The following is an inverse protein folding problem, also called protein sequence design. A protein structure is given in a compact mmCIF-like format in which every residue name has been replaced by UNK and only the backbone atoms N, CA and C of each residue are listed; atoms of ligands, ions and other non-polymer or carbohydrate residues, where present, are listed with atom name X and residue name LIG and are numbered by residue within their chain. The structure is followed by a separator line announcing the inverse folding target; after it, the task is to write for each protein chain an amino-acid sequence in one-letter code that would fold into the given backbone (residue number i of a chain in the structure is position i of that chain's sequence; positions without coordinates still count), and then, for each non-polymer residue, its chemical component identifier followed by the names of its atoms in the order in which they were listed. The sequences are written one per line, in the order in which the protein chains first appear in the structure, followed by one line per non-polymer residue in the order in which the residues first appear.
data_IF_363132481444
#
_entry.id   IF_363132481444
#
_cell.length_a   1.000
_cell.length_b   1.000
_cell.length_c   1.000
_cell.angle_alpha   90.00
_cell.angle_beta   90.00
_cell.angle_gamma   90.00
#
_symmetry.space_group_name_H-M   'P 1'
#
loop_
_entity.id
_entity.type
_entity.pdbx_description
1 polymer ?
#
# COMPACT_ATOMS: atom_id res chain seq x y z
N UNK A 1 -3.58 23.58 6.71
CA UNK A 1 -3.06 22.79 5.58
C UNK A 1 -3.04 23.36 4.37
N UNK A 2 -2.16 23.90 3.44
CA UNK A 2 -2.00 23.96 2.22
C UNK A 2 -2.90 22.46 1.42
N UNK A 3 -4.00 22.97 0.66
CA UNK A 3 -4.13 22.09 -0.43
C UNK A 3 -3.05 21.26 -1.12
N UNK A 4 -3.36 20.25 -1.56
CA UNK A 4 -2.10 19.79 -2.31
C UNK A 4 -2.01 20.49 -3.92
N UNK A 5 -1.39 20.39 -4.69
CA UNK A 5 -0.84 21.50 -6.39
C UNK A 5 -1.53 20.04 -7.14
N UNK A 6 -2.00 18.65 -6.79
CA UNK A 6 -2.72 17.71 -7.56
C UNK A 6 -3.93 17.26 -7.27
N UNK A 7 -4.64 16.89 -8.46
CA UNK A 7 -5.80 16.72 -7.99
C UNK A 7 -6.42 15.70 -6.61
N UNK A 8 -7.02 15.81 -6.11
CA UNK A 8 -7.45 14.60 -4.76
C UNK A 8 -8.69 15.54 -4.29
N UNK A 9 -8.79 14.10 -3.91
CA UNK A 9 -10.28 13.61 -2.90
C UNK A 9 -10.17 13.38 -1.68
N UNK A 10 -11.16 14.01 -0.67
CA UNK A 10 -11.02 14.20 0.89
C UNK A 10 -11.68 12.94 0.88
N UNK A 11 -11.83 11.73 1.81
CA UNK A 11 -12.56 10.11 1.93
C UNK A 11 -12.98 10.98 3.54
N UNK A 12 -12.85 11.75 3.83
CA UNK A 12 -13.27 11.85 5.23
C UNK A 12 -12.38 10.89 6.32
N UNK A 13 -11.70 10.21 6.18
CA UNK A 13 -11.28 9.23 6.97
C UNK A 13 -11.02 9.93 8.18
N UNK A 14 -10.97 9.24 9.31
CA UNK A 14 -10.19 10.23 10.64
C UNK A 14 -8.54 9.35 10.33
N UNK A 15 -7.95 9.85 11.29
CA UNK A 15 -6.70 9.10 11.55
C UNK A 15 -6.67 7.90 11.75
N UNK A 16 -5.89 6.86 12.03
CA UNK A 16 -5.88 5.63 12.38
C UNK A 16 -5.16 5.69 13.72
N UNK A 17 -5.50 5.10 14.93
CA UNK A 17 -5.29 4.90 16.47
C UNK A 17 -4.41 4.23 16.44
N UNK A 18 -3.57 3.93 17.60
CA UNK A 18 -2.33 3.13 17.93
C UNK A 18 -3.11 1.45 18.04
N UNK A 19 -2.57 0.36 17.69
CA UNK A 19 -3.30 -0.68 17.82
C UNK A 19 -3.18 -1.40 19.06
N UNK A 20 -2.15 -1.16 19.82
CA UNK A 20 -2.19 -1.64 20.99
C UNK A 20 -2.59 -0.94 22.27
N UNK A 21 -3.22 0.40 21.75
CA UNK A 21 -4.14 0.83 22.99
C UNK A 21 -5.66 0.73 22.82
N UNK A 22 -6.64 0.37 21.59
CA UNK A 22 -7.42 0.33 21.12
C UNK A 22 -7.86 0.14 19.69
N UNK A 23 -8.68 -0.16 19.16
CA UNK A 23 -9.28 -0.44 17.60
C UNK A 23 -8.68 0.57 16.85
N UNK A 24 -7.88 0.24 15.91
CA UNK A 24 -7.22 1.30 14.85
C UNK A 24 -8.44 1.95 13.97
N UNK A 25 -9.19 1.76 13.80
CA UNK A 25 -10.27 2.36 12.84
C UNK A 25 -11.32 2.11 14.00
N UNK A 26 -12.12 3.49 13.40
CA UNK A 26 -13.85 3.55 14.07
C UNK A 26 -14.75 2.94 13.44
N UNK A 27 -14.60 2.85 12.09
CA UNK A 27 -15.31 2.04 11.23
C UNK A 27 -15.05 1.44 9.66
N UNK A 28 -14.58 0.58 9.63
CA UNK A 28 -13.44 -0.15 8.60
C UNK A 28 -14.54 -0.66 7.43
N UNK A 29 -15.69 -0.86 7.45
CA UNK A 29 -17.00 -0.91 6.68
C UNK A 29 -17.33 0.46 6.33
N UNK A 30 -17.84 1.42 6.44
CA UNK A 30 -17.85 2.40 6.10
C UNK A 30 -16.38 3.25 5.26
N UNK A 31 -15.52 3.32 5.42
CA UNK A 31 -14.15 3.28 4.89
C UNK A 31 -14.09 2.19 3.36
N UNK A 32 -14.64 0.96 3.55
CA UNK A 32 -14.46 0.20 2.42
C UNK A 32 -15.45 0.47 1.75
N UNK A 33 -17.03 1.12 2.06
CA UNK A 33 -17.96 1.42 0.75
C UNK A 33 -17.24 2.90 0.47
N UNK A 34 -16.95 3.72 0.90
CA UNK A 34 -16.21 4.92 0.29
C UNK A 34 -14.71 4.50 -0.93
N UNK A 35 -14.07 3.58 -0.45
CA UNK A 35 -13.13 3.11 -1.33
C UNK A 35 -13.58 2.50 -2.22
N UNK A 36 -14.37 1.54 -2.70
CA UNK A 36 -14.90 0.85 -3.73
C UNK A 36 -15.64 1.51 -4.38
N UNK A 37 -16.49 2.53 -3.74
CA UNK A 37 -17.24 3.53 -4.77
C UNK A 37 -16.38 4.34 -5.88
N UNK A 38 -15.06 4.84 -5.11
CA UNK A 38 -13.77 5.60 -5.63
C UNK A 38 -13.41 4.86 -6.44
N UNK A 39 -13.07 3.51 -6.10
CA UNK A 39 -12.27 2.65 -7.06
C UNK A 39 -13.08 1.85 -8.19
N UNK A 40 -14.39 2.04 -8.24
CA UNK A 40 -15.80 1.76 -9.35
C UNK A 40 -15.12 3.34 -10.35
N UNK A 41 -15.01 4.04 -9.99
CA UNK A 41 -15.38 5.77 -10.51
C UNK A 41 -13.95 5.80 -11.38
N UNK A 42 -13.02 5.60 -10.60
CA UNK A 42 -11.76 5.55 -11.34
C UNK A 42 -11.90 5.03 -12.58
N UNK A 43 -11.83 3.72 -12.30
CA UNK A 43 -12.34 2.73 -13.44
C UNK A 43 -13.03 3.07 -14.75
N UNK A 44 -13.73 3.85 -14.72
CA UNK A 44 -14.66 4.36 -15.48
C UNK A 44 -13.79 5.39 -16.48
N UNK A 45 -12.32 5.75 -16.25
CA UNK A 45 -11.18 6.90 -16.56
C UNK A 45 -10.25 6.32 -17.78
N UNK A 46 -10.36 5.42 -17.52
CA UNK A 46 -9.07 4.42 -18.40
C UNK A 46 -8.86 2.90 -18.03
N UNK A 47 -8.34 2.30 -18.54
CA UNK A 47 -7.85 0.89 -18.82
C UNK A 47 -7.37 0.24 -17.58
N UNK A 48 -6.51 1.18 -17.50
CA UNK A 48 -5.37 0.71 -16.19
C UNK A 48 -5.54 1.85 -14.85
N UNK A 49 -5.48 1.34 -13.55
CA UNK A 49 -5.79 2.49 -12.15
C UNK A 49 -4.32 1.76 -11.57
N UNK A 50 -3.79 2.44 -11.18
CA UNK A 50 -2.16 2.21 -10.65
C UNK A 50 -2.67 2.87 -9.08
N UNK A 51 -2.66 2.11 -8.20
CA UNK A 51 -2.87 2.64 -6.52
C UNK A 51 -1.37 2.58 -5.88
N UNK A 52 -1.53 3.47 -5.23
CA UNK A 52 0.05 3.93 -4.42
C UNK A 52 -0.62 4.17 -2.66
N UNK A 53 0.64 3.48 -1.68
CA UNK A 53 -0.08 4.00 -0.50
C UNK A 53 1.11 5.19 -0.05
N UNK A 54 0.93 6.25 0.86
CA UNK A 54 1.29 6.70 1.46
C UNK A 54 0.73 7.13 2.94
N UNK A 55 1.25 5.86 3.67
CA UNK A 55 0.68 6.36 5.62
C UNK A 55 1.73 6.14 6.71
N UNK A 56 2.02 7.47 7.60
CA UNK A 56 2.84 6.86 8.45
C UNK A 56 2.40 6.01 9.50
N UNK A 57 3.28 5.19 9.25
CA UNK A 57 2.82 4.00 10.31
C UNK A 57 2.70 2.55 9.77
N UNK A 58 1.88 2.72 8.54
CA UNK A 58 1.48 1.88 7.19
C UNK A 58 2.24 0.42 7.48
N UNK A 59 3.82 0.48 7.85
CA UNK A 59 4.12 -0.64 7.97
C UNK A 59 3.95 -1.22 8.96
N UNK A 60 3.79 -0.94 9.97
CA UNK A 60 3.47 -1.73 11.32
C UNK A 60 2.07 -2.19 11.42
N UNK A 61 1.11 -1.43 10.63
CA UNK A 61 0.01 -1.89 10.97
C UNK A 61 -0.55 -3.26 9.49
N UNK A 62 0.32 -3.05 8.44
CA UNK A 62 0.39 -3.92 7.46
C UNK A 62 1.08 -4.97 8.08
N UNK A 63 1.82 -5.05 8.95
CA UNK A 63 2.48 -6.66 9.40
C UNK A 63 1.28 -6.88 10.23
N UNK A 64 0.94 -6.00 11.21
CA UNK A 64 -0.52 -6.49 12.10
C UNK A 64 -1.65 -7.49 11.99
N UNK A 65 -2.11 -6.99 10.33
CA UNK A 65 -2.92 -7.19 9.60
C UNK A 65 -2.50 -8.56 8.84
N UNK A 66 -1.51 -8.41 8.15
CA UNK A 66 -1.02 -10.20 7.68
C UNK A 66 -0.91 -11.11 8.67
N UNK A 67 -0.12 -10.56 9.83
CA UNK A 67 -0.21 -11.84 10.68
C UNK A 67 -1.14 -12.25 11.39
N UNK A 68 -2.22 -11.66 11.59
CA UNK A 68 -3.77 -11.86 12.31
C UNK A 68 -4.55 -12.51 11.36
N UNK A 69 -4.24 -12.34 9.77
CA UNK A 69 -4.41 -13.13 8.40
C UNK A 69 -4.26 -14.01 8.57
N UNK A 70 -2.61 -15.04 9.27
CA UNK A 70 -2.66 -15.62 8.92
C UNK A 70 -1.28 -16.16 8.24
N UNK A 71 -0.83 -15.02 7.55
CA UNK A 71 0.22 -14.52 7.02
C UNK A 71 1.76 -14.84 7.42
N UNK A 72 2.58 -15.41 7.07
CA UNK A 72 4.34 -15.97 7.91
C UNK A 72 4.29 -14.52 7.98
N UNK A 73 4.39 -14.46 9.62
CA UNK A 73 4.68 -13.56 10.29
C UNK A 73 6.35 -13.30 11.03
N UNK A 74 7.19 -14.55 10.83
CA UNK A 74 8.46 -14.75 11.09
C UNK A 74 9.17 -13.70 9.98
N UNK A 75 8.81 -13.91 8.57
CA UNK A 75 9.90 -13.07 7.89
C UNK A 75 9.53 -11.28 8.45
N UNK A 76 8.39 -11.14 8.73
CA UNK A 76 7.77 -9.74 9.12
C UNK A 76 8.22 -8.98 10.40
N UNK A 77 9.47 -10.20 11.32
CA UNK A 77 9.07 -9.69 12.55
C UNK A 77 11.12 -9.20 12.47
N UNK A 78 11.56 -9.35 11.55
CA UNK A 78 12.88 -8.85 11.57
C UNK A 78 13.35 -7.09 11.39
N UNK A 79 12.23 -6.41 11.50
CA UNK A 79 12.70 -5.02 11.76
C UNK A 79 13.07 -5.04 13.24
N UNK A 80 14.34 -4.45 12.68
CA UNK A 80 14.89 -3.77 14.79
C UNK A 80 13.95 -3.09 15.53
N UNK A 81 13.29 -3.96 16.43
CA UNK A 81 12.77 -2.91 17.42
C UNK A 81 13.91 -1.87 17.35
N UNK A 82 13.95 -0.42 17.61
CA UNK A 82 14.66 1.02 18.20
C UNK A 82 14.27 0.70 19.69
N UNK A 83 13.25 -0.03 20.02
CA UNK A 83 13.18 0.16 21.77
C UNK A 83 12.92 -0.65 22.62
N UNK A 84 13.45 -1.09 23.53
CA UNK A 84 13.64 -2.08 24.40
C UNK A 84 11.85 -2.52 24.85
N UNK A 85 11.66 -3.57 24.55
CA UNK A 85 9.99 -3.44 25.68
C UNK A 85 9.31 -4.64 24.10
N UNK A 86 7.93 -5.03 24.81
CA UNK A 86 7.24 -5.76 23.55
C UNK A 86 6.71 -5.24 22.30
N UNK A 87 7.02 -6.41 21.02
CA UNK A 87 6.94 -5.79 19.98
C UNK A 87 5.27 -4.91 20.14
N UNK A 88 5.03 -4.32 18.36
CA UNK A 88 4.04 -4.08 18.19
C UNK A 88 2.85 -4.86 18.35
N UNK A 89 3.37 -6.19 17.83
CA UNK A 89 2.25 -7.87 18.05
C UNK A 89 1.91 -7.77 19.30
N UNK A 90 2.95 -7.83 19.98
CA UNK A 90 2.89 -8.74 21.24
C UNK A 90 1.73 -8.33 21.82
N UNK A 91 1.77 -6.37 21.82
CA UNK A 91 0.94 -5.66 22.58
C UNK A 91 -0.01 -5.02 22.14
N UNK A 92 -0.53 -5.96 20.94
CA UNK A 92 -1.75 -5.73 20.38
C UNK A 92 -2.56 -7.12 20.21
N UNK A 93 -1.37 -7.72 20.03
CA UNK A 93 -2.35 -9.07 20.60
C UNK A 93 -2.39 -9.54 21.75
N UNK A 94 -1.72 -9.33 22.91
CA UNK A 94 -2.21 -9.28 23.90
C UNK A 94 -3.46 -8.56 24.40
N UNK A 95 -3.55 -7.45 23.86
CA UNK A 95 -4.85 -6.48 23.95
C UNK A 95 -6.37 -7.51 23.15
N UNK A 96 -6.14 -8.04 22.22
CA UNK A 96 -6.94 -8.81 21.57
C UNK A 96 -7.61 -10.62 22.00
N UNK A 97 -6.30 -10.61 22.94
CA UNK A 97 -6.72 -12.07 23.47
C UNK A 97 -6.02 -12.90 21.83
N UNK A 98 -5.48 -12.53 21.27
CA UNK A 98 -5.32 -13.23 19.51
C UNK A 98 -3.98 -14.11 19.19
N UNK A 99 -4.16 -14.77 18.69
CA UNK A 99 -2.81 -15.93 17.92
C UNK A 99 -2.84 -15.27 16.56
N UNK A 100 -1.95 -15.46 15.78
CA UNK A 100 -1.51 -15.52 14.32
C UNK A 100 -2.40 -16.02 13.67
N UNK A 101 -3.33 -15.71 13.16
CA UNK A 101 -4.15 -16.71 12.04
C UNK A 101 -5.96 -16.67 12.60
N UNK A 102 -5.85 -16.16 14.22
CA UNK A 102 -7.18 -16.05 14.69
C UNK A 102 -8.53 -15.10 13.70
N UNK A 103 -7.79 -14.54 12.90
CA UNK A 103 -8.71 -13.53 12.19
C UNK A 103 -8.78 -13.56 10.93
N UNK A 104 -8.15 -15.37 10.58
CA UNK A 104 -8.94 -15.21 9.01
C UNK A 104 -10.44 -15.76 9.06
N UNK A 105 -10.30 -14.91 7.86
CA UNK A 105 -12.30 -14.98 7.27
C UNK A 105 -12.95 -13.75 7.75
N UNK A 106 -12.04 -12.88 9.07
CA UNK A 106 -12.53 -12.07 9.79
C UNK A 106 -11.66 -10.35 9.40
N UNK A 107 -12.30 -10.42 8.33
CA UNK A 107 -10.70 -9.06 7.47
C UNK A 107 -11.57 -8.12 7.92
N UNK A 108 -12.81 -7.58 8.03
CA UNK A 108 -13.22 -6.32 8.37
C UNK A 108 -12.80 -6.32 10.36
N UNK A 109 -12.76 -7.43 10.68
CA UNK A 109 -12.69 -7.33 12.29
C UNK A 109 -10.58 -7.12 12.21
N UNK A 110 -10.25 -7.78 10.98
CA UNK A 110 -8.02 -7.23 11.19
C UNK A 110 -7.75 -5.98 10.72
N UNK A 111 -8.92 -5.26 9.73
CA UNK A 111 -8.89 -4.41 9.67
C UNK A 111 -8.87 -2.63 10.65
N UNK A 112 -10.51 -3.36 11.13
CA UNK A 112 -10.51 -2.53 12.36
C UNK A 112 -9.52 -2.57 13.23
N UNK A 113 -9.14 -3.59 14.14
CA UNK A 113 -8.62 -3.63 15.05
C UNK A 113 -6.60 -3.29 14.86
N UNK A 114 -6.36 -3.41 13.83
CA UNK A 114 -5.15 -3.78 13.37
C UNK A 114 -4.55 -3.05 12.39
N UNK A 115 -5.51 -2.77 11.19
CA UNK A 115 -5.01 -1.93 9.73
C UNK A 115 -4.88 -0.69 10.40
N UNK A 116 -5.21 0.12 8.92
CA UNK A 116 -4.98 2.13 8.92
C UNK A 116 -6.24 2.63 8.17
N UNK A 117 -6.25 3.48 7.46
CA UNK A 117 -7.28 4.07 6.91
C UNK A 117 -6.89 4.05 4.91
N UNK A 118 -5.52 3.91 5.12
CA UNK A 118 -5.22 3.88 3.73
C UNK A 118 -5.21 2.60 2.80
N UNK A 119 -4.54 1.55 4.11
CA UNK A 119 -4.83 -0.10 3.61
C UNK A 119 -6.16 -0.45 3.38
N UNK A 120 -7.91 -0.26 4.31
CA UNK A 120 -8.38 -0.53 3.73
C UNK A 120 -9.43 0.39 2.45
N UNK A 121 -9.03 1.60 2.58
CA UNK A 121 -9.02 2.58 1.25
C UNK A 121 -9.13 2.13 -0.08
N UNK A 122 -7.22 1.34 -0.21
CA UNK A 122 -6.42 0.96 -1.02
C UNK A 122 -7.15 -0.84 -1.54
N UNK A 123 -7.60 -1.20 -0.58
CA UNK A 123 -8.02 -3.07 -0.90
C UNK A 123 -9.45 -2.92 -1.17
N UNK A 124 -10.48 -2.10 -0.85
CA UNK A 124 -11.54 -1.41 -1.45
C UNK A 124 -11.71 -0.66 -3.03
N UNK A 125 -11.08 0.45 -2.86
CA UNK A 125 -10.38 0.57 -4.45
C UNK A 125 -10.14 -0.77 -5.56
N UNK A 126 -9.37 -1.42 -4.76
CA UNK A 126 -9.20 -2.31 -5.79
C UNK A 126 -10.14 -3.44 -6.10
N UNK A 127 -10.95 -4.09 -5.29
CA UNK A 127 -12.17 -4.54 -5.25
C UNK A 127 -13.14 -3.58 -6.27
N UNK A 128 -13.32 -2.26 -6.07
CA UNK A 128 -14.34 -1.62 -6.84
C UNK A 128 -13.87 -1.24 -8.07
N UNK A 129 -12.34 -1.45 -8.52
CA UNK A 129 -12.23 -1.20 -9.93
C UNK A 129 -11.76 -2.44 -10.98
N UNK A 130 -11.66 -3.67 -9.91
CA UNK A 130 -11.21 -4.88 -10.77
C UNK A 130 -12.37 -5.21 -11.91
N UNK A 131 -13.65 -4.62 -11.96
CA UNK A 131 -14.36 -4.87 -13.04
C UNK A 131 -14.79 -4.47 -13.98
N UNK A 132 -13.77 -2.98 -14.04
CA UNK A 132 -13.56 -2.20 -15.43
C UNK A 132 -12.78 -1.50 -15.65
N UNK A 133 -11.26 -2.11 -15.17
CA UNK A 133 -9.84 -1.63 -15.34
C UNK A 133 -8.77 -2.83 -14.74
N UNK A 134 -8.04 -2.67 -15.12
CA UNK A 134 -6.36 -3.72 -14.70
C UNK A 134 -5.98 -2.39 -13.84
N UNK A 135 -5.99 -3.41 -12.21
CA UNK A 135 -5.56 -2.67 -11.46
C UNK A 135 -4.13 -3.37 -11.10
N UNK A 136 -3.15 -2.34 -10.55
CA UNK A 136 -1.76 -2.63 -10.75
C UNK A 136 -1.92 -1.81 -9.15
N UNK A 137 -0.92 -2.16 -7.91
CA UNK A 137 -1.16 -1.76 -6.99
C UNK A 137 0.51 -1.90 -7.14
N UNK A 138 0.77 -0.65 -6.40
CA UNK A 138 2.32 -0.39 -6.45
C UNK A 138 2.87 -0.20 -5.14
N UNK A 139 4.10 -0.47 -4.36
CA UNK A 139 4.62 -0.54 -3.47
C UNK A 139 5.08 -2.25 -3.12
N UNK A 140 5.62 -1.93 -1.45
CA UNK A 140 5.68 -3.13 -0.60
C UNK A 140 4.97 -3.36 -0.21
N UNK A 141 5.01 -4.02 1.06
CA UNK A 141 4.39 -4.71 2.55
C UNK A 141 2.47 -4.33 2.87
N UNK A 142 2.89 -2.90 2.49
CA UNK A 142 1.55 -2.01 2.56
C UNK A 142 0.22 -2.77 1.42
N UNK A 143 0.93 -2.67 0.09
CA UNK A 143 0.02 -3.45 -0.88
C UNK A 143 -0.18 -4.93 -0.60
N UNK A 144 1.14 -5.49 0.11
CA UNK A 144 0.99 -7.22 0.32
C UNK A 144 -0.37 -7.08 1.26
N UNK A 145 -0.34 -6.41 2.24
CA UNK A 145 -1.48 -6.15 3.60
C UNK A 145 -2.89 -5.64 2.34
N UNK A 146 -3.07 -5.01 1.52
CA UNK A 146 -3.92 -4.83 1.49
C UNK A 146 -5.10 -5.83 0.06
N UNK A 147 -4.09 -6.42 -0.53
CA UNK A 147 -4.10 -7.71 -1.42
C UNK A 147 -4.33 -8.41 -0.57
N UNK A 148 -4.12 -8.87 0.58
CA UNK A 148 -4.47 -9.86 1.73
C UNK A 148 -5.45 -9.32 2.45
N UNK A 149 -5.76 -8.79 2.76
CA UNK A 149 -7.29 -7.84 3.66
C UNK A 149 -8.53 -8.42 2.34
N UNK A 150 -7.80 -7.79 1.02
CA UNK A 150 -9.23 -8.18 -0.03
C UNK A 150 -9.18 -9.40 -0.37
N UNK A 151 -8.46 -10.44 -0.17
CA UNK A 151 -8.72 -12.00 -0.36
C UNK A 151 -9.52 -12.68 0.76
N UNK A 152 -8.80 -11.91 1.91
CA UNK A 152 -9.85 -12.66 3.10
C UNK A 152 -11.07 -12.35 3.14
N UNK A 153 -11.76 -11.18 2.00
CA UNK A 153 -12.43 -10.58 2.03
C UNK A 153 -13.64 -10.78 1.02
N UNK A 154 -13.00 -12.16 0.48
CA UNK A 154 -13.68 -12.91 -0.76
C UNK A 154 -13.05 -12.17 -2.03
N UNK A 155 -12.64 -11.28 -2.25
CA UNK A 155 -12.22 -10.66 -4.04
C UNK A 155 -11.42 -11.72 -4.39
N UNK A 156 -11.32 -12.43 -5.69
CA UNK A 156 -10.63 -13.12 -6.46
C UNK A 156 -10.08 -12.70 -8.03
N UNK A 157 -10.21 -11.11 -7.62
CA UNK A 157 -9.68 -10.73 -9.11
C UNK A 157 -8.31 -10.84 -9.18
N UNK A 158 -7.73 -10.65 -10.80
CA UNK A 158 -6.53 -10.32 -11.32
C UNK A 158 -5.78 -8.94 -10.80
N UNK A 159 -5.01 -9.39 -10.45
CA UNK A 159 -4.33 -7.96 -9.96
C UNK A 159 -2.86 -7.75 -9.89
N UNK A 160 -2.36 -6.68 -10.33
CA UNK A 160 -0.72 -6.87 -10.80
C UNK A 160 0.02 -6.26 -9.64
N UNK A 161 0.86 -6.06 -8.76
CA UNK A 161 2.12 -5.52 -8.20
C UNK A 161 3.29 -5.57 -8.94
N UNK A 162 3.42 -3.97 -8.55
CA UNK A 162 4.91 -3.34 -9.26
C UNK A 162 5.29 -3.40 -7.70
N UNK A 163 6.80 -3.50 -7.53
CA UNK A 163 8.06 -2.76 -6.64
C UNK A 163 9.11 -2.82 -6.91
N UNK A 164 9.90 -2.29 -6.65
CA UNK A 164 11.11 -2.12 -6.32
C UNK A 164 12.21 -3.28 -6.62
N UNK A 165 13.20 -3.77 -7.41
CA UNK A 165 14.72 -4.15 -6.76
C UNK A 165 14.88 -3.77 -5.07
N UNK A 166 14.82 -2.63 -4.82
CA UNK A 166 15.56 -2.61 -3.42
C UNK A 166 14.37 -2.86 -2.31
N UNK A 167 13.03 -2.82 -2.48
CA UNK A 167 11.91 -3.72 -1.59
C UNK A 167 11.83 -4.23 -1.73
N UNK A 168 12.14 -5.07 -3.12
CA UNK A 168 12.04 -6.68 -3.49
C UNK A 168 13.23 -7.43 -1.98
N UNK A 169 14.34 -7.17 -2.25
CA UNK A 169 15.88 -7.64 -1.16
C UNK A 169 15.21 -6.96 0.13
N UNK A 170 14.52 -5.83 0.74
CA UNK A 170 14.44 -5.61 2.20
C UNK A 170 13.30 -6.34 2.47
N UNK A 171 12.45 -6.82 1.78
CA UNK A 171 11.69 -7.89 2.37
C UNK A 171 12.14 -9.84 2.02
N UNK A 172 13.31 -9.78 1.98
CA UNK A 172 13.99 -10.78 1.56
C UNK A 172 13.29 -12.25 1.24
N UNK A 173 13.25 -12.94 -0.17
CA UNK A 173 12.19 -13.78 -0.29
C UNK A 173 10.53 -13.68 0.50
N UNK A 174 10.12 -13.10 1.70
CA UNK A 174 8.58 -12.92 1.98
C UNK A 174 7.80 -12.35 1.01
N UNK A 175 8.32 -11.44 0.26
CA UNK A 175 8.03 -10.52 -0.63
C UNK A 175 7.32 -11.78 -2.01
N UNK A 176 7.94 -12.73 -2.55
CA UNK A 176 7.90 -13.24 -3.46
C UNK A 176 6.94 -14.94 -3.08
N UNK A 177 7.01 -15.18 -1.47
CA UNK A 177 6.07 -16.14 -1.23
C UNK A 177 4.61 -15.59 -0.96
N UNK A 178 5.21 -14.35 -0.32
CA UNK A 178 3.23 -13.47 -0.21
C UNK A 178 2.55 -13.29 -0.99
N UNK A 179 3.24 -12.89 -2.17
CA UNK A 179 2.56 -12.25 -3.66
C UNK A 179 2.20 -13.49 -4.64
N UNK A 180 3.15 -15.15 -4.35
CA UNK A 180 2.80 -16.30 -4.63
C UNK A 180 1.46 -16.82 -4.02
N UNK A 181 1.13 -16.86 -2.47
CA UNK A 181 0.30 -16.90 -2.01
C UNK A 181 -1.14 -16.21 -2.51
N UNK A 182 -1.13 -14.84 -2.55
CA UNK A 182 -1.80 -13.78 -3.08
C UNK A 182 -2.32 -13.93 -4.18
N UNK A 183 -1.35 -14.68 -4.97
CA UNK A 183 -1.95 -14.45 -6.52
C UNK A 183 -1.76 -13.60 -6.89
N UNK A 184 -0.41 -12.51 -6.89
CA UNK A 184 -0.34 -11.54 -7.33
C UNK A 184 0.38 -11.36 -8.96
N UNK A 185 0.57 -10.48 -10.28
CA UNK A 185 1.24 -11.32 -11.06
C UNK A 185 2.51 -9.76 -10.77
N UNK A 186 3.58 -10.50 -10.38
CA UNK A 186 4.87 -9.25 -9.97
C UNK A 186 5.90 -8.97 -10.89
N UNK A 187 6.16 -7.28 -11.11
CA UNK A 187 6.53 -6.63 -12.02
C UNK A 187 7.51 -6.01 -11.15
N UNK A 188 8.68 -6.14 -10.82
CA UNK A 188 10.22 -5.26 -10.50
C UNK A 188 10.40 -4.64 -11.03
N UNK A 189 10.56 -3.48 -10.72
CA UNK A 189 11.61 -2.08 -11.66
C UNK A 189 13.08 -1.93 -10.54
N UNK A 190 14.27 -1.91 -11.71
CA UNK A 190 14.89 -1.36 -11.22
C UNK A 190 14.86 0.36 -11.11
N UNK A 191 14.51 0.84 -9.85
CA UNK A 191 15.47 2.06 -9.71
C UNK A 191 16.45 2.43 -8.81
N UNK A 192 17.50 1.59 -8.74
CA UNK A 192 18.47 1.74 -8.18
C UNK A 192 18.25 1.47 -6.51
N UNK A 193 18.80 2.18 -5.77
CA UNK A 193 18.40 2.01 -4.53
C UNK A 193 17.65 2.70 -3.52
N UNK A 194 16.80 3.07 -4.26
CA UNK A 194 15.40 3.93 -4.27
C UNK A 194 14.63 2.64 -3.61
N UNK A 195 13.91 2.88 -2.53
CA UNK A 195 12.91 2.20 -1.70
C UNK A 195 11.27 2.36 -2.65
N UNK A 196 10.49 1.45 -2.73
CA UNK A 196 9.13 1.92 -3.62
C UNK A 196 7.73 2.23 -2.50
N UNK A 197 7.92 3.97 -2.43
CA UNK A 197 7.27 4.49 -2.21
C UNK A 197 5.96 4.99 -2.75
N UNK A 198 4.90 5.26 -2.46
CA UNK A 198 3.70 6.45 -3.03
C UNK A 198 3.78 5.94 -4.25
N UNK A 199 3.43 4.53 -4.95
CA UNK A 199 3.60 4.13 -6.05
C UNK A 199 4.72 4.62 -7.30
N UNK A 200 5.57 4.62 -6.33
CA UNK A 200 6.86 5.37 -7.78
C UNK A 200 7.22 4.19 -8.36
N UNK A 201 7.22 2.96 -8.41
CA UNK A 201 7.60 1.67 -9.40
C UNK A 201 6.34 1.60 -10.49
N UNK A 202 5.23 1.64 -10.32
CA UNK A 202 4.04 2.04 -10.82
C UNK A 202 3.75 2.87 -11.84
N UNK A 203 4.41 4.10 -11.20
CA UNK A 203 4.71 5.21 -12.14
C UNK A 203 5.61 4.74 -13.35
N UNK A 204 6.85 4.21 -12.77
CA UNK A 204 7.86 4.13 -13.68
C UNK A 204 7.38 3.27 -15.00
N UNK A 205 6.35 2.10 -14.18
CA UNK A 205 6.07 1.31 -15.33
C UNK A 205 5.38 1.79 -16.52
N UNK A 206 4.14 2.82 -16.14
CA UNK A 206 3.75 3.75 -16.51
C UNK A 206 4.13 4.44 -17.85
N UNK A 207 5.25 5.03 -17.47
CA UNK A 207 6.45 6.50 -17.79
C UNK A 207 7.17 5.08 -18.80
N UNK A 208 7.80 4.02 -19.21
CA UNK A 208 8.17 3.09 -19.99
C UNK A 208 7.63 2.25 -20.59
N UNK A 209 6.02 2.43 -20.45
CA UNK A 209 5.04 1.49 -21.19
C UNK A 209 4.87 2.66 -22.33
N UNK A 210 4.81 4.14 -22.16
CA UNK A 210 4.80 5.44 -22.72
C UNK A 210 5.78 6.25 -23.57
N UNK A 211 7.27 4.96 -23.16
CA UNK A 211 8.20 5.68 -24.16
C UNK A 211 9.28 5.79 -23.49
N UNK A 212 8.95 6.31 -22.12
CA UNK A 212 10.49 7.01 -21.45
C UNK A 212 11.22 5.99 -21.08
N UNK A 213 12.44 6.23 -21.51
CA UNK A 213 13.93 5.22 -20.92
C UNK A 213 13.97 5.74 -19.07
N UNK A 214 14.06 4.74 -18.60
CA UNK A 214 14.15 3.94 -17.02
C UNK A 214 15.39 5.47 -16.73
N UNK A 215 16.41 5.74 -17.17
CA UNK A 215 17.18 6.79 -16.74
C UNK A 215 17.01 8.25 -17.20
N UNK A 216 15.97 8.52 -17.90
CA UNK A 216 15.23 9.86 -18.05
C UNK A 216 13.83 10.26 -16.71
N UNK A 217 13.39 8.87 -16.24
CA UNK A 217 12.23 9.03 -15.64
C UNK A 217 13.23 9.31 -14.04
N UNK A 218 13.99 8.58 -13.78
CA UNK A 218 15.23 9.09 -12.53
C UNK A 218 15.82 10.15 -12.79
N UNK A 219 16.31 10.71 -13.63
CA UNK A 219 16.92 12.72 -13.79
C UNK A 219 15.51 13.17 -13.35
N UNK A 220 14.58 12.73 -14.11
CA UNK A 220 13.50 14.28 -13.92
C UNK A 220 12.73 13.63 -12.45
N UNK A 221 13.25 12.83 -12.04
CA UNK A 221 12.55 12.37 -10.36
C UNK A 221 13.99 13.07 -9.52
N UNK A 222 14.66 13.01 -9.53
CA UNK A 222 16.19 14.01 -8.78
C UNK A 222 15.99 15.50 -9.14
N UNK A 223 15.24 15.77 -10.03
CA UNK A 223 15.82 17.26 -10.56
C UNK A 223 14.76 18.09 -10.20
N UNK A 224 13.77 17.19 -10.10
CA UNK A 224 12.06 17.48 -9.34
C UNK A 224 12.39 17.52 -8.30
N UNK A 225 12.97 16.55 -6.90
CA UNK A 225 13.71 16.76 -5.42
C UNK A 225 14.71 17.81 -5.39
N UNK A 226 15.21 17.84 -6.22
CA UNK A 226 16.38 19.04 -5.61
C UNK A 226 15.31 20.49 -5.75
N UNK A 227 14.53 20.26 -6.57
CA UNK A 227 13.59 21.70 -6.81
C UNK A 227 12.78 22.07 -5.43
N UNK A 228 11.93 21.07 -4.98
CA UNK A 228 11.20 21.20 -3.87
C UNK A 228 12.29 21.44 -2.64
N UNK A 229 13.62 20.77 -2.49
CA UNK A 229 14.25 21.05 -1.47
C UNK A 229 14.82 22.56 -1.46
N UNK A 230 15.13 23.20 -2.54
CA UNK A 230 15.39 24.33 -2.79
C UNK A 230 14.70 25.30 -2.75
N UNK A 231 13.07 24.87 -2.64
CA UNK A 231 12.29 25.88 -2.94
C UNK A 231 12.09 26.93 -3.96
N UNK A 232 13.14 26.51 -5.12
CA UNK A 232 12.95 27.02 -6.56
C UNK A 232 11.48 26.75 -7.17
N UNK A 233 10.42 27.41 -7.90
CA UNK A 233 9.84 27.29 -8.57
C UNK A 233 9.87 26.99 -9.58
N UNK A 234 9.22 25.28 -9.90
CA UNK A 234 9.47 24.50 -11.10
C UNK A 234 9.73 25.00 -12.40
N UNK A 235 10.49 24.91 -12.89
CA UNK A 235 10.92 25.59 -14.42
C UNK A 235 9.50 24.97 -15.31
N UNK A 236 8.18 25.62 -15.77
CA UNK A 236 7.67 24.86 -16.69
C UNK A 236 8.15 24.57 -18.25
N UNK A 237 8.51 23.81 -17.90
CA UNK A 237 9.47 23.07 -19.76
C UNK A 237 7.70 23.50 -20.74
N UNK A 238 8.15 24.54 -21.13
CA UNK A 238 6.98 24.25 -22.13
C UNK A 238 6.47 23.26 -23.37
N UNK A 239 5.40 22.20 -23.03
CA UNK A 239 5.25 21.17 -24.25
C UNK A 239 5.34 22.04 -25.67
N UNK A 240 6.00 21.59 -26.60
CA UNK A 240 5.79 21.81 -27.73
C UNK A 240 5.47 20.06 -28.35
#
# INVERSE_FOLDING_TARGET
RSAPKCPYMETGAPAGQDPAKGPSLLDAGLLWDSGFSLGRLLAGLGDRLVLGISCPGGEVTSRLTLKALGYRADVLDDFPSREEGPSPWEKASSRLGIRPGDLIGHGFKAASELGDPALVIAAAMTAGAMGGAEVLLSGGLQMLAASALLRDLGEKGKIGLATTVRTEKDLAGAFGDLSALLGLGVQVVDLGEVPDGVGASGAALLAEESGFAPERILDRAFRLSGEIESGAPGSREGGR
#
